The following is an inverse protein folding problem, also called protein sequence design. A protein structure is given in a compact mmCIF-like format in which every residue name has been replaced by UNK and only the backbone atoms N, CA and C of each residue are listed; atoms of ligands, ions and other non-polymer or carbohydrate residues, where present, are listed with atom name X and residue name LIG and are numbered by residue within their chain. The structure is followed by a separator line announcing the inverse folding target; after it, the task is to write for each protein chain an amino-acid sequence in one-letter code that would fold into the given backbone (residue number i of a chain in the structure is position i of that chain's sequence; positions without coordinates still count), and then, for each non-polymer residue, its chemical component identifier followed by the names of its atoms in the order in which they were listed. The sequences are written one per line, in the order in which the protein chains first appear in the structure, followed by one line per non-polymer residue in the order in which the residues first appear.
data_IF_028077683038
#
_entry.id   IF_028077683038
#
_cell.length_a   1.000
_cell.length_b   1.000
_cell.length_c   1.000
_cell.angle_alpha   90.00
_cell.angle_beta   90.00
_cell.angle_gamma   90.00
#
_symmetry.space_group_name_H-M   'P 1'
#
loop_
_entity.id
_entity.type
_entity.pdbx_description
1 polymer ?
#
# COMPACT_ATOMS: atom_id res chain seq x y z
N UNK A 1 -30.11 0.47 -25.98
CA UNK A 1 -29.20 0.21 -25.09
C UNK A 1 -28.22 0.57 -25.71
N UNK A 2 -26.84 0.89 -25.45
CA UNK A 2 -26.19 0.83 -24.23
C UNK A 2 -26.44 2.12 -23.04
N UNK A 3 -25.94 1.64 -22.34
CA UNK A 3 -26.08 2.54 -20.98
C UNK A 3 -24.58 3.30 -21.20
N UNK A 4 -24.76 4.60 -21.31
CA UNK A 4 -23.72 5.47 -20.81
C UNK A 4 -22.83 4.81 -19.53
N UNK A 5 -22.30 4.19 -19.57
CA UNK A 5 -21.55 4.05 -18.43
C UNK A 5 -20.04 5.38 -18.43
N UNK A 6 -20.74 6.18 -17.24
CA UNK A 6 -19.91 7.26 -16.88
C UNK A 6 -19.03 6.64 -16.53
N UNK A 7 -17.58 7.20 -16.99
CA UNK A 7 -16.42 5.95 -16.61
C UNK A 7 -15.67 7.38 -16.06
N UNK A 8 -16.05 7.54 -15.19
CA UNK A 8 -15.18 8.10 -14.04
C UNK A 8 -13.64 7.48 -13.91
N UNK A 9 -12.96 8.94 -14.17
CA UNK A 9 -11.60 8.38 -13.72
C UNK A 9 -11.04 8.21 -12.66
N UNK A 10 -11.27 6.45 -12.17
CA UNK A 10 -11.30 6.17 -10.66
C UNK A 10 -9.82 5.72 -10.53
N UNK A 11 -9.15 6.36 -11.45
CA UNK A 11 -7.45 6.68 -10.59
C UNK A 11 -7.30 7.17 -9.58
N UNK A 12 -8.00 8.37 -9.51
CA UNK A 12 -7.93 9.01 -7.84
C UNK A 12 -8.49 8.23 -6.68
N UNK A 13 -9.64 7.59 -7.10
CA UNK A 13 -9.88 6.30 -5.57
C UNK A 13 -9.31 5.25 -5.63
N UNK A 14 -8.26 4.31 -6.42
CA UNK A 14 -7.39 3.43 -6.70
C UNK A 14 -6.24 4.11 -6.11
N UNK A 15 -5.53 5.29 -6.31
CA UNK A 15 -4.30 5.73 -5.79
C UNK A 15 -4.53 6.44 -4.32
N UNK A 16 -5.73 6.86 -4.23
CA UNK A 16 -6.07 7.30 -2.14
C UNK A 16 -6.18 6.27 -1.65
N UNK A 17 -7.04 5.08 -2.18
CA UNK A 17 -7.23 3.89 -1.90
C UNK A 17 -5.63 3.35 -1.27
N UNK A 18 -5.04 2.79 -2.20
CA UNK A 18 -3.58 2.15 -2.38
C UNK A 18 -2.60 3.00 -1.48
N UNK A 19 -2.67 4.31 -1.26
CA UNK A 19 -1.74 5.22 -0.24
C UNK A 19 -2.06 4.61 0.90
N UNK A 20 -3.42 4.57 1.48
CA UNK A 20 -3.47 4.73 2.79
C UNK A 20 -3.87 2.66 3.31
N UNK A 21 -3.64 1.71 2.60
CA UNK A 21 -3.37 0.43 2.54
C UNK A 21 -2.09 0.31 3.12
N UNK A 22 -0.43 0.50 3.01
CA UNK A 22 0.35 0.01 3.39
C UNK A 22 0.74 0.55 4.91
N UNK A 23 0.11 2.20 5.29
CA UNK A 23 0.16 2.40 6.60
C UNK A 23 -0.73 1.75 7.34
N UNK A 24 -2.06 1.48 6.68
CA UNK A 24 -2.93 0.38 7.87
C UNK A 24 -2.38 -0.27 8.02
N UNK A 25 -1.76 -1.30 6.87
CA UNK A 25 -1.10 -2.65 6.82
C UNK A 25 -0.23 -2.70 8.16
N UNK A 26 0.83 -2.05 7.86
CA UNK A 26 1.66 -1.52 9.32
C UNK A 26 1.10 -1.43 10.19
N UNK A 27 0.15 -1.06 10.28
CA UNK A 27 -0.82 -0.55 11.90
C UNK A 27 -0.98 -1.61 12.34
N UNK A 28 -1.50 -2.71 11.97
CA UNK A 28 -2.32 -3.64 12.07
C UNK A 28 -0.93 -4.73 11.98
N UNK A 29 -0.25 -4.93 10.93
CA UNK A 29 0.92 -5.79 11.83
C UNK A 29 1.86 -5.68 13.12
N UNK A 30 2.02 -4.35 13.37
CA UNK A 30 2.61 -4.16 14.64
C UNK A 30 1.89 -4.08 15.62
N UNK A 31 0.68 -3.73 15.63
CA UNK A 31 -0.46 -4.17 17.10
C UNK A 31 -0.55 -5.60 17.23
N UNK A 32 0.01 -7.08 16.65
CA UNK A 32 -0.28 -7.66 16.09
C UNK A 32 0.81 -8.32 16.71
N UNK A 33 1.94 -8.09 16.06
CA UNK A 33 3.30 -8.87 15.82
C UNK A 33 4.26 -8.23 16.45
N UNK A 34 4.06 -7.17 16.94
CA UNK A 34 5.31 -6.03 17.59
C UNK A 34 5.55 -6.59 18.80
N UNK A 35 6.75 -7.21 19.31
CA UNK A 35 7.29 -7.30 21.03
C UNK A 35 7.46 -6.54 21.80
N UNK A 36 6.92 -4.84 21.28
CA UNK A 36 7.66 -3.41 21.67
C UNK A 36 6.16 -3.22 21.86
N UNK A 37 5.57 -3.02 23.26
CA UNK A 37 4.49 -2.24 24.29
C UNK A 37 4.61 -1.06 24.07
N UNK A 38 5.16 -0.35 23.19
CA UNK A 38 5.63 1.47 22.62
C UNK A 38 4.21 1.88 21.56
N UNK A 39 3.98 2.96 21.95
CA UNK A 39 3.22 3.66 20.58
C UNK A 39 4.11 3.91 18.96
N UNK A 40 3.11 3.30 18.15
CA UNK A 40 2.92 2.88 17.28
C UNK A 40 4.58 4.07 16.45
N UNK A 41 4.67 5.22 16.69
CA UNK A 41 5.41 6.19 16.31
C UNK A 41 6.98 5.94 17.02
N UNK A 42 7.07 5.58 18.34
CA UNK A 42 8.17 5.26 19.15
C UNK A 42 8.80 3.44 18.23
N UNK A 43 7.87 2.75 17.95
CA UNK A 43 8.31 1.53 17.43
C UNK A 43 8.82 1.61 15.45
N UNK A 44 8.50 2.81 15.08
CA UNK A 44 8.56 3.27 13.43
C UNK A 44 10.01 3.87 14.14
N UNK A 45 10.05 4.51 14.61
CA UNK A 45 11.15 5.55 15.08
C UNK A 45 12.38 4.55 15.60
N UNK A 46 12.36 3.48 16.43
CA UNK A 46 12.93 2.31 16.68
C UNK A 46 13.78 1.54 15.32
N UNK A 47 12.46 1.09 14.47
CA UNK A 47 12.71 0.78 13.23
C UNK A 47 13.63 1.72 12.24
N UNK A 48 13.70 2.94 12.39
CA UNK A 48 14.34 4.03 11.15
C UNK A 48 15.72 4.36 11.70
N UNK A 49 16.64 3.96 11.02
CA UNK A 49 16.97 3.07 9.67
C UNK A 49 16.93 1.80 9.81
N UNK A 50 16.42 0.66 9.69
CA UNK A 50 16.78 -0.45 9.87
C UNK A 50 16.18 -1.38 8.61
N UNK A 51 16.53 -2.59 7.79
CA UNK A 51 16.43 -3.41 7.08
C UNK A 51 15.27 -4.10 7.33
N UNK A 52 14.88 -3.86 8.92
CA UNK A 52 13.94 -4.59 8.88
C UNK A 52 12.42 -3.50 9.01
N UNK A 53 12.62 -2.90 8.65
CA UNK A 53 11.45 -1.53 7.96
C UNK A 53 11.98 -1.29 6.38
N UNK A 54 12.67 -1.75 5.97
CA UNK A 54 12.77 -1.62 4.42
C UNK A 54 11.60 -2.88 4.21
N UNK A 55 11.95 -4.22 4.75
CA UNK A 55 11.51 -5.35 4.84
C UNK A 55 9.61 -5.02 4.72
N UNK A 56 9.27 -4.30 6.09
CA UNK A 56 8.44 -4.06 6.47
C UNK A 56 7.52 -3.50 5.56
N UNK A 57 8.15 -2.28 4.85
CA UNK A 57 7.56 -1.67 3.77
C UNK A 57 7.62 -2.66 2.51
N UNK A 58 8.13 -3.31 2.20
CA UNK A 58 8.01 -4.31 0.98
C UNK A 58 6.93 -5.07 1.29
N UNK A 59 6.81 -5.67 2.57
CA UNK A 59 5.46 -6.34 2.97
C UNK A 59 4.32 -5.77 2.74
N UNK A 60 4.40 -4.77 3.38
CA UNK A 60 3.16 -3.57 2.99
C UNK A 60 2.62 -3.11 1.32
N UNK A 61 3.44 -3.62 0.69
CA UNK A 61 3.14 -3.09 -0.89
C UNK A 61 2.32 -4.79 -1.45
N UNK A 62 2.02 -5.73 -0.70
CA UNK A 62 2.02 -7.21 -0.90
C UNK A 62 0.06 -7.28 -1.02
N UNK A 63 -0.48 -6.42 -0.02
CA UNK A 63 -2.05 -5.93 0.09
C UNK A 63 -2.40 -5.02 -1.57
N UNK A 64 -1.68 -4.07 -1.59
CA UNK A 64 -1.76 -3.33 -3.29
C UNK A 64 -1.25 -4.11 -3.90
N UNK A 65 -0.68 -5.01 -4.62
CA UNK A 65 -0.58 -5.87 -5.76
C UNK A 65 -1.69 -6.98 -5.45
N UNK A 66 -2.43 -7.25 -4.83
CA UNK A 66 -3.37 -7.80 -4.58
C UNK A 66 -4.30 -7.10 -4.94
N UNK A 67 -4.69 -5.97 -5.15
CA UNK A 67 -5.78 -5.35 -5.73
C UNK A 67 -5.38 -5.02 -7.09
N UNK A 68 -4.06 -4.27 -7.37
CA UNK A 68 -4.27 -4.36 -9.02
C UNK A 68 -4.41 -5.66 -9.74
N UNK A 69 -4.24 -6.84 -9.12
CA UNK A 69 -4.57 -8.29 -9.84
C UNK A 69 -5.64 -8.62 -9.93
N UNK A 70 -6.73 -7.98 -8.82
CA UNK A 70 -8.18 -7.87 -8.38
C UNK A 70 -8.73 -6.91 -9.72
N UNK A 71 -8.35 -5.82 -9.67
CA UNK A 71 -9.11 -4.71 -10.37
C UNK A 71 -8.69 -4.81 -11.89
N UNK A 72 -7.45 -5.39 -12.25
CA UNK A 72 -6.98 -5.57 -13.69
C UNK A 72 -7.48 -6.76 -14.25
N UNK A 73 -8.26 -7.98 -13.33
CA UNK A 73 -9.17 -8.84 -13.53
C UNK A 73 -10.68 -8.39 -13.85
N UNK A 74 -10.81 -7.08 -13.54
CA UNK A 74 -12.42 -6.17 -13.63
C UNK A 74 -12.08 -5.52 -14.95
N UNK A 75 -11.41 -5.60 -15.60
CA UNK A 75 -11.18 -4.51 -16.76
C UNK A 75 -11.49 -2.73 -16.29
N UNK A 76 -10.90 -2.45 -14.81
CA UNK A 76 -11.00 -1.36 -14.18
C UNK A 76 -9.37 -1.33 -14.37
N UNK A 77 -9.02 -1.22 -15.21
CA UNK A 77 -7.42 -0.72 -15.64
C UNK A 77 -7.09 0.63 -14.89
N UNK A 78 -7.77 2.15 -14.86
CA UNK A 78 -7.32 3.04 -14.43
C UNK A 78 -7.25 2.91 -13.19
N UNK A 79 -8.31 2.73 -12.22
CA UNK A 79 -7.89 2.09 -11.26
C UNK A 79 -6.75 1.76 -10.69
N UNK A 80 -6.53 0.21 -11.26
CA UNK A 80 -5.34 -0.48 -11.00
C UNK A 80 -3.84 0.03 -11.26
N UNK A 81 -4.01 1.48 -12.30
CA UNK A 81 -2.81 2.20 -12.67
C UNK A 81 -2.56 3.14 -11.50
N UNK A 82 -3.96 4.00 -10.76
CA UNK A 82 -3.72 4.27 -9.62
C UNK A 82 -3.45 3.73 -8.48
N UNK A 83 -3.70 2.20 -7.89
CA UNK A 83 -3.13 1.53 -7.40
C UNK A 83 -1.59 1.52 -7.67
N UNK A 84 -1.11 0.84 -8.77
CA UNK A 84 0.38 0.59 -8.76
C UNK A 84 1.10 1.65 -8.52
N UNK A 85 0.72 3.20 -8.77
CA UNK A 85 1.56 4.77 -8.78
C UNK A 85 1.77 4.85 -7.05
N UNK A 86 0.78 4.54 -6.47
CA UNK A 86 0.80 4.65 -5.04
C UNK A 86 1.45 3.63 -4.26
N UNK A 87 1.35 2.51 -4.46
CA UNK A 87 2.41 1.51 -4.23
C UNK A 87 3.98 2.02 -4.49
N UNK A 88 4.23 3.06 -5.57
CA UNK A 88 5.48 2.63 -5.89
C UNK A 88 6.75 3.51 -4.86
N UNK A 89 5.87 4.61 -3.92
CA UNK A 89 6.58 5.49 -3.44
C UNK A 89 7.69 4.44 -2.05
N UNK A 90 6.30 3.46 -1.81
CA UNK A 90 6.09 2.32 -0.65
C UNK A 90 7.65 1.23 -0.86
N UNK A 91 7.52 1.04 -2.23
CA UNK A 91 8.53 -0.07 -3.11
C UNK A 91 9.63 1.03 -2.83
N UNK A 92 10.08 2.05 -3.37
CA UNK A 92 11.06 2.40 -3.35
C UNK A 92 11.78 3.30 -2.48
N UNK A 93 11.14 3.25 -0.92
CA UNK A 93 11.41 3.46 0.33
C UNK A 93 12.00 2.34 0.70
N UNK A 94 11.19 1.09 0.41
CA UNK A 94 12.12 0.10 0.61
C UNK A 94 13.06 -0.41 0.46
N UNK A 95 13.87 -0.57 -0.86
CA UNK A 95 14.91 -0.86 -1.47
C UNK A 95 15.59 0.32 -0.84
N UNK A 96 15.86 1.58 -0.59
CA UNK A 96 16.83 2.33 -0.39
C UNK A 96 17.24 2.29 1.49
N UNK A 97 16.20 1.41 2.00
CA UNK A 97 16.33 0.91 3.01
C UNK A 97 17.22 -0.78 3.64
N UNK A 98 16.99 -1.27 2.53
CA UNK A 98 17.13 -3.36 2.21
C UNK A 98 19.00 -2.57 2.05
#
# INVERSE_FOLDING_TARGET
MPIMSNKWNNFWVGFFLSLWIPPAFIYVYLAQFSPFETNFVATIQHLYPSELLGKLLLLSAFPNLALVFLFYKTDSFKLSQGILIAAMPYFIASFFML
#
